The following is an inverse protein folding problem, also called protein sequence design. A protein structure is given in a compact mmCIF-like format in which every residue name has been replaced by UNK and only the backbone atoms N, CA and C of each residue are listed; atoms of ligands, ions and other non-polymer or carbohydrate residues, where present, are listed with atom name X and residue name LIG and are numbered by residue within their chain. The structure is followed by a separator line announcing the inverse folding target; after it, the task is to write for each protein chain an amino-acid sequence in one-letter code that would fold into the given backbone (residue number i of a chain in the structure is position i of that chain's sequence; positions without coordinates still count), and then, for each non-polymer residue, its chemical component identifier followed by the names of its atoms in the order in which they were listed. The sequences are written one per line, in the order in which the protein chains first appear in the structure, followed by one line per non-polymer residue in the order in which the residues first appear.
data_IF_481876898384
#
_entry.id   IF_481876898384
#
_cell.length_a   1.000
_cell.length_b   1.000
_cell.length_c   1.000
_cell.angle_alpha   90.00
_cell.angle_beta   90.00
_cell.angle_gamma   90.00
#
_symmetry.space_group_name_H-M   'P 1'
#
loop_
_entity.id
_entity.type
_entity.pdbx_description
1 polymer ?
#
# COMPACT_ATOMS: atom_id res chain seq x y z
N UNK A 1 -34.32 8.47 -35.13
CA UNK A 1 -33.15 8.10 -34.68
C UNK A 1 -31.79 8.93 -34.44
N UNK A 2 -31.69 9.52 -33.15
CA UNK A 2 -30.53 10.18 -32.75
C UNK A 2 -30.03 11.21 -33.86
N UNK A 3 -30.10 12.68 -33.96
CA UNK A 3 -29.78 13.38 -34.56
C UNK A 3 -27.91 14.04 -33.57
N UNK A 4 -27.13 14.01 -34.07
CA UNK A 4 -25.83 14.39 -34.06
C UNK A 4 -25.59 16.06 -34.15
N UNK A 5 -25.93 16.56 -33.11
CA UNK A 5 -25.42 18.35 -32.93
C UNK A 5 -24.00 18.18 -32.55
N UNK A 6 -23.41 19.01 -33.96
CA UNK A 6 -22.07 19.67 -33.42
C UNK A 6 -22.49 20.86 -32.51
N UNK A 7 -21.38 21.35 -31.76
CA UNK A 7 -21.80 22.59 -30.77
C UNK A 7 -20.22 23.53 -30.91
N UNK A 8 -19.96 24.66 -31.85
CA UNK A 8 -18.33 24.58 -32.19
C UNK A 8 -18.73 25.97 -31.24
N UNK A 9 -17.63 26.41 -29.75
CA UNK A 9 -17.37 27.46 -29.45
C UNK A 9 -16.43 28.31 -30.49
N UNK A 10 -16.32 28.98 -31.16
CA UNK A 10 -15.89 30.00 -31.85
C UNK A 10 -15.71 31.64 -31.11
N UNK A 11 -14.40 31.56 -31.23
CA UNK A 11 -13.92 33.10 -30.77
C UNK A 11 -14.84 34.17 -30.97
N UNK A 12 -14.92 34.97 -29.81
CA UNK A 12 -15.18 36.93 -30.03
C UNK A 12 -14.39 37.51 -29.12
N UNK A 13 -13.61 37.89 -30.02
CA UNK A 13 -12.57 39.01 -29.20
C UNK A 13 -13.15 40.48 -29.57
N UNK A 14 -13.16 41.22 -28.41
CA UNK A 14 -12.80 43.28 -28.18
C UNK A 14 -12.84 43.46 -27.28
N UNK A 15 -11.91 44.11 -25.89
CA UNK A 15 -10.94 45.28 -26.53
C UNK A 15 -11.66 46.48 -25.25
N UNK A 16 -11.09 47.43 -24.74
CA UNK A 16 -10.59 46.85 -23.71
C UNK A 16 -10.86 48.25 -22.53
N UNK A 17 -10.42 47.82 -21.43
CA UNK A 17 -10.54 49.06 -20.24
C UNK A 17 -9.90 49.05 -19.26
N UNK A 18 -9.44 50.75 -18.67
CA UNK A 18 -8.41 51.57 -18.60
C UNK A 18 -7.72 51.47 -17.41
N UNK A 19 -6.64 51.61 -17.73
CA UNK A 19 -5.57 51.63 -16.52
C UNK A 19 -6.22 53.53 -15.29
N UNK A 20 -6.43 52.65 -14.62
CA UNK A 20 -6.82 53.26 -13.24
C UNK A 20 -5.79 52.92 -11.49
N UNK A 21 -4.93 53.40 -11.72
CA UNK A 21 -3.75 53.19 -10.83
C UNK A 21 -4.33 54.00 -9.60
N UNK A 22 -4.44 53.06 -8.22
CA UNK A 22 -4.26 53.57 -6.55
C UNK A 22 -4.84 52.47 -5.56
N UNK A 23 -3.72 51.62 -5.33
CA UNK A 23 -3.57 51.78 -4.00
C UNK A 23 -4.19 51.62 -3.00
N UNK A 24 -4.54 50.62 -2.68
CA UNK A 24 -5.42 50.18 -1.16
C UNK A 24 -4.50 48.73 -0.74
N UNK A 25 -3.44 49.07 0.21
CA UNK A 25 -2.72 47.90 0.70
C UNK A 25 -3.74 47.05 1.44
N UNK A 26 -4.64 46.39 1.26
CA UNK A 26 -5.02 44.99 1.89
C UNK A 26 -4.18 44.21 2.50
N UNK A 27 -3.26 44.29 3.27
CA UNK A 27 -2.62 43.65 4.00
C UNK A 27 -3.89 42.47 4.99
N UNK A 28 -4.13 41.15 4.39
CA UNK A 28 -5.10 40.37 5.02
C UNK A 28 -3.92 39.99 6.41
N UNK A 29 -4.41 40.17 7.18
CA UNK A 29 -3.39 39.85 8.19
C UNK A 29 -3.89 38.12 7.87
N UNK A 30 -2.37 37.54 7.70
CA UNK A 30 -2.05 35.99 7.75
C UNK A 30 -2.61 36.24 9.04
N UNK A 31 -3.96 35.33 9.20
CA UNK A 31 -4.28 34.32 10.30
C UNK A 31 -3.22 33.57 11.01
N UNK A 32 -2.47 33.99 11.17
CA UNK A 32 -1.74 32.87 12.16
C UNK A 32 -2.90 32.89 13.52
N UNK A 33 -3.62 31.77 12.82
CA UNK A 33 -4.60 30.96 13.98
C UNK A 33 -3.37 30.01 14.59
N UNK A 34 -3.53 30.78 15.89
CA UNK A 34 -2.98 30.25 16.81
C UNK A 34 -4.38 28.99 17.39
N UNK A 35 -4.61 28.76 16.96
CA UNK A 35 -5.51 27.39 17.33
C UNK A 35 -4.55 26.84 18.04
N UNK A 36 -4.42 27.56 19.56
CA UNK A 36 -4.20 26.54 20.29
C UNK A 36 -5.10 25.37 20.92
N UNK A 37 -4.66 24.34 20.28
CA UNK A 37 -5.54 22.59 20.33
C UNK A 37 -6.45 22.98 21.71
N UNK A 38 -7.32 23.29 21.91
CA UNK A 38 -8.42 22.81 22.95
C UNK A 38 -9.12 21.58 22.63
N UNK A 39 -7.88 20.52 22.68
CA UNK A 39 -8.03 19.15 22.58
C UNK A 39 -9.74 19.25 23.53
N UNK A 40 -10.88 19.36 23.19
CA UNK A 40 -11.62 18.89 23.71
C UNK A 40 -11.87 17.60 23.49
N UNK A 41 -11.18 16.52 24.04
CA UNK A 41 -11.29 15.10 24.36
C UNK A 41 -12.73 15.04 24.69
N UNK A 42 -12.99 13.50 23.99
CA UNK A 42 -14.36 13.12 24.22
C UNK A 42 -14.57 12.46 25.69
N UNK A 43 -13.44 12.04 26.18
CA UNK A 43 -13.53 11.50 27.65
C UNK A 43 -12.18 12.21 28.36
N UNK A 44 -12.15 13.07 29.66
CA UNK A 44 -11.09 13.28 30.41
C UNK A 44 -9.44 12.76 30.19
N UNK A 45 -9.39 11.24 30.08
CA UNK A 45 -8.26 10.83 30.26
C UNK A 45 -8.35 9.46 29.10
N UNK A 46 -7.29 9.36 28.06
CA UNK A 46 -7.07 8.35 27.39
C UNK A 46 -7.41 6.86 28.30
N UNK A 47 -6.44 6.59 29.13
CA UNK A 47 -7.14 5.43 30.08
C UNK A 47 -8.57 4.57 30.69
N UNK A 48 -9.67 6.18 30.39
CA UNK A 48 -10.86 5.50 30.52
C UNK A 48 -11.09 5.49 29.03
N UNK A 49 -10.52 6.24 27.76
CA UNK A 49 -11.08 5.90 26.63
C UNK A 49 -10.44 4.57 26.37
N UNK A 50 -9.59 4.46 26.54
CA UNK A 50 -8.75 2.88 26.58
C UNK A 50 -9.98 1.51 26.87
N UNK A 51 -10.15 2.11 28.25
CA UNK A 51 -11.10 0.98 28.97
C UNK A 51 -12.47 0.67 28.05
N UNK A 52 -13.00 1.45 27.95
CA UNK A 52 -14.06 1.69 27.25
C UNK A 52 -13.75 0.82 25.48
N UNK A 53 -13.12 0.91 25.13
CA UNK A 53 -13.12 0.78 23.57
C UNK A 53 -12.15 -0.73 23.55
N UNK A 54 -11.43 -0.98 24.42
CA UNK A 54 -10.64 -2.42 24.56
C UNK A 54 -11.14 -3.64 23.82
N UNK A 55 -12.88 -4.11 24.38
CA UNK A 55 -13.86 -5.27 23.70
C UNK A 55 -14.06 -4.39 22.19
N UNK A 56 -13.55 -3.45 21.91
CA UNK A 56 -13.93 -3.26 20.31
C UNK A 56 -12.63 -3.95 19.65
N UNK A 57 -11.28 -3.55 20.19
CA UNK A 57 -10.38 -4.02 19.31
C UNK A 57 -10.34 -5.28 19.71
N UNK A 58 -10.63 -6.46 20.79
CA UNK A 58 -10.77 -7.91 20.45
C UNK A 58 -12.00 -8.31 19.75
N UNK A 59 -13.29 -7.54 18.93
CA UNK A 59 -13.68 -7.53 18.21
C UNK A 59 -13.30 -7.42 16.68
N UNK A 60 -12.21 -6.29 16.66
CA UNK A 60 -11.61 -6.55 15.18
C UNK A 60 -10.78 -7.41 15.00
N UNK A 61 -10.09 -8.00 15.93
CA UNK A 61 -9.11 -9.19 16.31
C UNK A 61 -10.19 -10.08 15.35
N UNK A 62 -11.25 -10.63 16.45
CA UNK A 62 -11.95 -11.89 15.86
C UNK A 62 -12.56 -11.43 14.44
N UNK A 63 -13.04 -10.34 13.68
CA UNK A 63 -13.76 -10.13 12.53
C UNK A 63 -12.45 -10.06 11.51
N UNK A 64 -11.54 -9.77 11.85
CA UNK A 64 -9.88 -9.72 10.56
C UNK A 64 -9.84 -11.60 10.99
N UNK A 65 -9.59 -12.52 11.64
CA UNK A 65 -9.57 -13.49 11.99
C UNK A 65 -8.00 -13.86 12.24
N UNK A 66 -7.54 -13.33 12.90
CA UNK A 66 -6.09 -12.69 13.23
C UNK A 66 -6.12 -14.04 14.83
N UNK A 67 -4.70 -14.98 14.17
CA UNK A 67 -4.63 -16.02 14.77
C UNK A 67 -3.13 -15.90 15.70
N UNK A 68 -2.09 -15.45 14.70
CA UNK A 68 -1.11 -15.49 15.40
C UNK A 68 -0.39 -13.48 15.58
N UNK A 69 0.68 -13.16 16.51
CA UNK A 69 0.88 -12.20 16.89
C UNK A 69 0.38 -11.19 17.48
N UNK A 70 -0.80 -11.82 18.58
CA UNK A 70 -1.84 -10.89 19.00
C UNK A 70 -1.58 -9.87 19.91
N UNK A 71 -0.26 -10.13 20.11
CA UNK A 71 0.42 -8.57 20.99
C UNK A 71 0.41 -7.04 19.90
N UNK A 72 0.65 -7.83 18.94
CA UNK A 72 1.54 -6.41 18.13
C UNK A 72 -0.12 -5.43 17.82
N UNK A 73 -0.92 -6.24 16.88
CA UNK A 73 -2.33 -6.17 16.55
C UNK A 73 -3.03 -5.49 17.72
N UNK A 74 -2.99 -6.27 18.99
CA UNK A 74 -3.56 -5.25 20.09
C UNK A 74 -2.79 -3.84 20.19
N UNK A 75 -1.43 -3.27 20.19
CA UNK A 75 -0.95 -2.65 20.50
C UNK A 75 -0.83 -1.64 18.96
N UNK A 76 -1.08 -2.05 17.83
CA UNK A 76 -1.12 -1.38 16.94
C UNK A 76 -3.02 -0.69 17.08
N UNK A 77 -3.56 -1.80 17.54
CA UNK A 77 -5.21 -1.35 17.75
C UNK A 77 -5.40 0.11 18.67
N UNK A 78 -4.39 -0.03 19.81
CA UNK A 78 -3.98 0.94 20.98
C UNK A 78 -3.57 2.09 20.13
N UNK A 79 -2.63 1.82 19.88
CA UNK A 79 -1.72 3.13 18.74
C UNK A 79 -2.67 4.19 18.30
N UNK A 80 -3.69 3.61 17.28
CA UNK A 80 -4.68 4.20 16.12
C UNK A 80 -5.56 4.81 17.27
N UNK A 81 -6.26 4.15 18.45
CA UNK A 81 -7.00 4.31 19.56
C UNK A 81 -6.86 5.95 19.80
N UNK A 82 -5.04 5.84 20.43
CA UNK A 82 -4.69 7.06 20.96
C UNK A 82 -4.83 7.96 19.81
N UNK A 83 -4.48 8.15 18.69
CA UNK A 83 -4.23 8.75 17.64
C UNK A 83 -5.31 9.62 17.24
N UNK A 84 -6.72 8.50 17.49
CA UNK A 84 -8.08 8.87 17.09
C UNK A 84 -8.67 9.88 18.25
N UNK A 85 -8.29 9.57 18.92
CA UNK A 85 -8.29 10.64 20.41
C UNK A 85 -7.46 12.04 20.51
N UNK A 86 -6.97 11.58 19.94
CA UNK A 86 -5.78 13.06 20.26
C UNK A 86 -6.42 14.03 19.05
N UNK A 87 -6.77 13.22 17.64
CA UNK A 87 -7.37 14.22 16.60
C UNK A 87 -8.50 14.40 16.39
N UNK A 88 -9.17 13.88 17.16
CA UNK A 88 -10.81 13.72 17.48
C UNK A 88 -11.15 15.02 18.02
N UNK A 89 -11.77 15.72 16.34
CA UNK A 89 -12.61 17.18 16.53
C UNK A 89 -14.10 16.97 16.64
N UNK A 90 -14.69 17.76 17.63
CA UNK A 90 -16.33 17.71 18.03
C UNK A 90 -16.93 18.13 16.56
N UNK A 91 -16.95 18.43 15.85
CA UNK A 91 -17.16 18.37 14.29
C UNK A 91 -17.50 17.42 13.40
N UNK A 92 -16.59 16.57 13.89
CA UNK A 92 -16.02 14.92 12.86
C UNK A 92 -17.64 14.02 12.87
N UNK A 93 -18.37 13.95 14.03
CA UNK A 93 -19.13 13.40 14.17
C UNK A 93 -19.07 12.49 15.38
N UNK A 94 -19.81 10.86 14.91
CA UNK A 94 -19.25 9.83 16.32
C UNK A 94 -17.92 9.73 16.76
N UNK A 95 -17.43 10.06 17.91
CA UNK A 95 -16.26 9.40 17.95
C UNK A 95 -16.21 7.60 17.85
N UNK A 96 -17.20 6.85 18.48
CA UNK A 96 -16.93 5.65 18.08
C UNK A 96 -16.64 5.22 16.83
N UNK A 97 -17.55 5.81 16.14
CA UNK A 97 -17.43 4.96 14.53
C UNK A 97 -16.11 5.55 13.88
N UNK A 98 -15.46 7.07 14.40
CA UNK A 98 -14.25 6.79 14.14
C UNK A 98 -13.02 6.73 14.54
N UNK A 99 -13.37 6.02 15.71
CA UNK A 99 -11.98 4.87 16.83
C UNK A 99 -12.49 3.60 15.89
N UNK A 100 -13.69 3.30 15.72
CA UNK A 100 -13.63 2.00 14.83
C UNK A 100 -13.09 2.13 13.81
N UNK A 101 -12.98 3.06 12.74
CA UNK A 101 -12.71 3.14 11.56
C UNK A 101 -11.01 3.39 11.49
N UNK A 102 -10.49 4.27 12.70
CA UNK A 102 -9.22 4.56 12.73
C UNK A 102 -8.68 2.53 13.16
N UNK A 103 -8.97 2.06 14.12
CA UNK A 103 -8.17 0.93 14.78
C UNK A 103 -8.39 -0.12 13.55
N UNK A 104 -9.52 -0.76 13.10
CA UNK A 104 -9.47 -1.58 11.66
C UNK A 104 -8.75 -1.39 10.71
N UNK A 105 -8.58 0.02 10.37
CA UNK A 105 -7.25 0.27 9.24
C UNK A 105 -5.90 -0.04 9.97
N UNK A 106 -5.60 0.20 10.58
CA UNK A 106 -4.18 -0.17 11.09
C UNK A 106 -4.06 -1.17 11.89
N UNK A 107 -4.94 -2.06 11.57
CA UNK A 107 -4.76 -3.80 11.98
C UNK A 107 -4.73 -4.20 10.53
N UNK A 108 -5.43 -3.84 9.73
CA UNK A 108 -5.11 -4.04 8.31
C UNK A 108 -3.88 -3.28 7.73
N UNK A 109 -3.26 -2.53 7.92
CA UNK A 109 -1.83 -2.07 7.87
C UNK A 109 -1.13 -2.78 8.32
N UNK A 110 -1.30 -3.18 10.09
CA UNK A 110 -0.21 -4.30 10.48
C UNK A 110 -0.04 -5.59 9.14
N UNK A 111 -1.28 -6.36 9.18
CA UNK A 111 -1.65 -7.10 8.29
C UNK A 111 -0.83 -7.11 6.88
N UNK A 112 -0.76 -6.19 6.41
CA UNK A 112 0.22 -6.25 5.16
C UNK A 112 1.51 -5.75 5.81
N UNK A 113 2.12 -5.54 6.74
CA UNK A 113 3.21 -5.44 7.14
C UNK A 113 3.46 -6.36 7.70
N UNK A 114 3.08 -7.23 8.15
CA UNK A 114 3.59 -8.81 8.37
C UNK A 114 3.40 -9.78 7.32
N UNK A 115 2.66 -9.65 6.24
CA UNK A 115 3.28 -10.28 5.25
C UNK A 115 3.70 -9.84 4.05
N UNK A 116 4.22 -8.79 4.64
CA UNK A 116 5.29 -8.19 3.84
C UNK A 116 6.97 -9.12 4.06
N UNK A 117 6.83 -8.96 6.14
CA UNK A 117 8.52 -9.36 6.71
C UNK A 117 8.13 -11.33 6.75
N UNK A 118 7.16 -12.03 6.35
CA UNK A 118 7.07 -13.09 6.42
C UNK A 118 7.49 -13.74 4.86
N UNK A 119 7.06 -12.82 3.79
CA UNK A 119 8.00 -13.08 3.09
C UNK A 119 9.32 -12.90 2.74
N UNK A 120 10.21 -12.00 3.46
CA UNK A 120 11.82 -11.98 3.46
C UNK A 120 11.98 -12.74 4.80
N UNK A 121 11.48 -13.12 5.83
CA UNK A 121 12.08 -14.35 6.60
C UNK A 121 11.99 -15.34 6.07
N UNK A 122 11.35 -15.39 4.62
CA UNK A 122 11.64 -16.79 3.19
C UNK A 122 12.75 -16.75 2.76
N UNK A 123 13.06 -15.18 2.73
CA UNK A 123 14.70 -14.93 2.19
C UNK A 123 16.01 -15.03 2.98
N UNK A 124 15.23 -15.25 4.06
CA UNK A 124 16.97 -15.46 5.04
C UNK A 124 16.87 -16.63 5.87
N UNK A 125 17.74 -17.46 5.01
CA UNK A 125 18.97 -18.29 5.72
C UNK A 125 19.09 -19.65 5.10
N UNK A 126 20.49 -19.25 4.45
CA UNK A 126 21.54 -20.02 4.69
C UNK A 126 23.09 -19.41 4.53
N UNK A 127 22.93 -18.58 5.54
CA UNK A 127 24.39 -18.42 6.42
C UNK A 127 25.17 -19.77 6.37
N UNK A 128 26.12 -20.38 5.20
CA UNK A 128 26.48 -21.52 4.34
C UNK A 128 27.05 -22.15 5.87
N UNK A 129 26.56 -23.36 6.17
CA UNK A 129 27.63 -24.05 6.73
C UNK A 129 28.34 -24.86 6.10
N UNK A 130 29.86 -24.65 6.28
CA UNK A 130 30.92 -25.28 5.26
C UNK A 130 30.46 -26.54 5.46
N UNK A 131 30.77 -27.31 3.75
CA UNK A 131 30.76 -28.48 3.63
C UNK A 131 29.19 -29.28 3.97
N UNK A 132 28.58 -29.48 2.36
CA UNK A 132 27.39 -30.01 1.96
C UNK A 132 27.66 -29.60 0.86
N UNK A 133 28.11 -30.20 -0.33
CA UNK A 133 27.53 -30.34 -1.91
C UNK A 133 26.37 -29.95 -2.31
N UNK A 134 26.04 -28.93 -1.99
CA UNK A 134 24.76 -27.85 -2.82
C UNK A 134 24.45 -29.09 -3.99
N UNK A 135 23.64 -30.23 -3.93
CA UNK A 135 23.26 -31.10 -5.29
C UNK A 135 22.37 -29.82 -5.97
N UNK A 136 22.49 -28.80 -6.41
CA UNK A 136 21.88 -27.72 -7.33
C UNK A 136 21.43 -28.74 -8.35
N UNK A 137 20.37 -28.72 -8.57
CA UNK A 137 19.86 -29.35 -9.49
C UNK A 137 20.24 -28.53 -11.36
N UNK A 138 21.04 -28.85 -11.79
CA UNK A 138 21.24 -28.35 -13.29
C UNK A 138 20.44 -28.61 -13.94
N UNK A 139 19.73 -27.20 -13.44
CA UNK A 139 18.24 -26.80 -14.55
C UNK A 139 18.84 -26.53 -16.05
N UNK A 140 18.14 -27.27 -16.74
CA UNK A 140 18.84 -26.61 -18.17
C UNK A 140 18.19 -26.02 -18.85
N UNK A 141 18.76 -24.54 -18.36
CA UNK A 141 18.15 -23.27 -18.37
C UNK A 141 17.87 -23.10 -20.04
N UNK A 142 18.85 -23.73 -20.71
CA UNK A 142 18.73 -23.81 -22.28
C UNK A 142 17.49 -24.48 -23.10
N UNK A 143 16.53 -25.00 -22.16
CA UNK A 143 15.17 -25.73 -22.65
C UNK A 143 14.26 -23.86 -23.05
N UNK A 144 14.40 -23.43 -21.57
CA UNK A 144 13.80 -21.94 -21.78
C UNK A 144 14.53 -21.08 -23.21
N UNK A 145 13.40 -20.22 -24.08
CA UNK A 145 13.78 -19.09 -24.67
C UNK A 145 14.46 -17.87 -24.19
N UNK A 146 15.79 -17.62 -25.09
CA UNK A 146 16.64 -16.65 -24.34
C UNK A 146 15.71 -15.62 -23.23
N UNK A 147 14.82 -14.89 -24.00
CA UNK A 147 14.05 -13.74 -23.41
C UNK A 147 13.25 -14.42 -21.97
N UNK A 148 12.96 -15.47 -21.88
CA UNK A 148 11.82 -16.14 -20.38
C UNK A 148 13.32 -16.31 -19.62
N UNK A 149 14.31 -16.91 -19.78
CA UNK A 149 15.55 -16.94 -18.84
C UNK A 149 16.17 -15.48 -18.69
N UNK A 150 16.13 -14.39 -19.04
CA UNK A 150 16.41 -12.66 -18.81
C UNK A 150 15.26 -12.28 -18.13
N UNK A 151 14.13 -12.75 -18.83
CA UNK A 151 12.94 -12.54 -17.46
C UNK A 151 13.18 -12.75 -16.27
N UNK A 152 13.23 -14.12 -16.30
CA UNK A 152 13.36 -14.87 -14.87
C UNK A 152 14.78 -14.25 -13.95
N UNK A 153 15.75 -14.15 -14.43
CA UNK A 153 17.45 -14.06 -13.64
C UNK A 153 16.82 -12.12 -13.55
N UNK A 154 16.10 -11.38 -14.11
CA UNK A 154 16.03 -10.23 -13.56
C UNK A 154 14.70 -10.35 -12.20
N UNK A 155 14.21 -11.10 -12.34
CA UNK A 155 12.60 -11.12 -11.38
C UNK A 155 13.57 -11.59 -10.16
N UNK A 156 14.37 -12.70 -10.37
CA UNK A 156 14.55 -13.84 -9.13
C UNK A 156 16.07 -13.56 -8.60
N UNK A 157 17.05 -13.20 -9.70
CA UNK A 157 18.21 -12.64 -9.27
C UNK A 157 18.84 -11.56 -8.83
N UNK A 158 17.95 -10.76 -9.93
CA UNK A 158 18.07 -9.02 -9.85
C UNK A 158 17.01 -8.95 -8.73
N UNK A 159 15.88 -9.32 -8.28
CA UNK A 159 14.59 -8.58 -7.44
C UNK A 159 14.06 -7.58 -7.99
N UNK A 160 14.26 -7.39 -9.22
CA UNK A 160 13.24 -6.40 -9.76
C UNK A 160 11.46 -6.60 -9.72
N UNK A 161 11.06 -5.51 -9.91
CA UNK A 161 9.23 -5.72 -9.64
C UNK A 161 9.02 -5.67 -11.22
N UNK A 162 7.50 -6.49 -11.60
CA UNK A 162 7.43 -6.79 -12.54
C UNK A 162 7.10 -5.30 -13.81
N UNK A 163 6.92 -3.82 -12.65
CA UNK A 163 6.75 -2.54 -13.33
C UNK A 163 7.82 -2.37 -14.10
N UNK A 164 9.20 -2.59 -13.38
CA UNK A 164 10.44 -1.85 -13.75
C UNK A 164 10.99 -2.78 -14.44
N UNK A 165 10.20 -4.18 -15.11
CA UNK A 165 10.70 -5.30 -16.14
C UNK A 165 9.69 -4.92 -17.41
N UNK A 166 8.48 -4.37 -17.31
CA UNK A 166 7.77 -4.13 -18.47
C UNK A 166 8.83 -2.85 -19.01
N UNK A 167 9.14 -1.90 -18.67
CA UNK A 167 9.91 -1.08 -19.41
C UNK A 167 11.33 -1.59 -19.97
N UNK A 168 11.97 -2.54 -19.25
CA UNK A 168 12.99 -3.13 -20.46
C UNK A 168 12.76 -3.85 -21.26
N UNK A 169 11.28 -4.79 -21.31
CA UNK A 169 10.75 -5.72 -22.28
C UNK A 169 9.98 -4.74 -23.21
N UNK A 170 9.62 -3.69 -23.20
CA UNK A 170 8.69 -3.01 -23.37
C UNK A 170 7.18 -3.97 -23.88
N UNK A 171 7.08 -4.35 -22.73
CA UNK A 171 5.69 -5.60 -22.83
C UNK A 171 4.54 -4.79 -21.95
N UNK A 172 3.23 -5.26 -21.63
CA UNK A 172 2.52 -4.81 -20.70
C UNK A 172 2.46 -6.42 -19.51
N UNK A 173 2.36 -5.43 -17.75
CA UNK A 173 2.24 -6.08 -16.79
C UNK A 173 1.86 -8.06 -17.21
N UNK A 174 0.85 -7.96 -17.50
CA UNK A 174 -0.11 -9.07 -18.16
C UNK A 174 0.16 -9.74 -18.93
N UNK A 175 1.27 -9.59 -19.90
CA UNK A 175 2.00 -10.44 -20.83
C UNK A 175 2.85 -10.88 -20.09
N UNK A 176 3.72 -9.76 -19.51
CA UNK A 176 5.05 -10.50 -18.37
C UNK A 176 5.04 -11.70 -17.92
N UNK A 177 3.82 -11.37 -17.21
CA UNK A 177 2.89 -12.75 -16.21
C UNK A 177 2.52 -13.22 -16.94
N UNK A 178 2.33 -13.98 -17.89
CA UNK A 178 1.74 -14.69 -18.82
C UNK A 178 2.95 -15.67 -19.23
N UNK A 179 3.52 -15.03 -19.76
CA UNK A 179 5.71 -15.09 -20.15
C UNK A 179 5.76 -15.99 -18.74
N UNK A 180 5.93 -15.68 -17.65
CA UNK A 180 6.54 -16.42 -16.11
C UNK A 180 6.02 -17.00 -16.12
N UNK A 181 4.65 -17.61 -16.18
CA UNK A 181 3.56 -18.80 -15.94
C UNK A 181 3.99 -19.95 -17.03
N UNK A 182 4.38 -19.66 -17.88
CA UNK A 182 4.99 -20.65 -19.21
C UNK A 182 5.85 -20.99 -18.81
N UNK A 183 7.33 -20.06 -18.72
CA UNK A 183 8.73 -20.23 -18.24
C UNK A 183 8.45 -20.99 -17.16
N UNK A 184 7.80 -21.04 -15.94
CA UNK A 184 8.04 -21.97 -15.02
C UNK A 184 7.23 -23.35 -15.17
N UNK A 185 5.98 -23.19 -16.05
CA UNK A 185 5.53 -24.68 -16.28
C UNK A 185 6.79 -25.58 -17.44
N UNK A 186 6.82 -24.60 -17.91
CA UNK A 186 8.32 -25.61 -18.81
C UNK A 186 9.57 -25.94 -18.09
N UNK A 187 9.94 -25.25 -17.08
CA UNK A 187 10.77 -25.44 -16.31
C UNK A 187 10.19 -26.76 -15.20
N UNK A 188 9.19 -26.63 -14.49
CA UNK A 188 8.64 -27.78 -13.93
C UNK A 188 8.71 -29.28 -14.55
N UNK A 189 8.44 -29.12 -16.00
CA UNK A 189 8.13 -30.46 -16.67
C UNK A 189 9.28 -31.05 -16.94
N UNK A 190 10.32 -29.96 -17.17
CA UNK A 190 11.47 -30.12 -17.21
C UNK A 190 12.27 -31.18 -15.92
N UNK A 191 12.38 -30.87 -15.54
CA UNK A 191 12.76 -31.04 -13.74
C UNK A 191 11.94 -32.43 -13.36
N UNK A 192 10.27 -32.69 -14.13
CA UNK A 192 9.81 -34.18 -13.67
C UNK A 192 10.30 -34.96 -14.50
N UNK A 193 10.57 -34.19 -16.42
CA UNK A 193 10.89 -35.55 -16.93
C UNK A 193 12.43 -36.04 -16.90
N UNK A 194 13.13 -35.47 -15.97
CA UNK A 194 14.87 -35.92 -15.74
C UNK A 194 14.34 -36.95 -14.62
N UNK A 195 13.65 -37.03 -13.40
CA UNK A 195 13.22 -37.89 -12.40
C UNK A 195 12.44 -39.39 -12.99
N UNK A 196 12.45 -39.55 -14.34
CA UNK A 196 11.36 -40.71 -14.55
C UNK A 196 12.18 -41.32 -15.44
#
# INVERSE_FOLDING_TARGET
MVKTTRFSYRNVIFLPFTHNSKQDTMHLPRKTCECTRRNDHPMETFETCLAQFEPMISACMRKLHIYKNHADYIQSGRIALWKAWKNFDSNTGNFAAYAYRSIYGAMLDEMTRQNAYDVDEMSEDHAAPAGNETNHPEIPFEILPEKDRELLFLLYIEGKKLREVTSHFHMTEAALKKRKERALFKLRNAILTRQS
#
